data_IF_299329555790
#
_entry.id   IF_299329555790
#
_cell.length_a   1.000
_cell.length_b   1.000
_cell.length_c   1.000
_cell.angle_alpha   90.00
_cell.angle_beta   90.00
_cell.angle_gamma   90.00
#
_symmetry.space_group_name_H-M   'P 1'
#
loop_
_entity.id
_entity.type
_entity.pdbx_description
1 polymer ?
#
# COMPACT_ATOMS: atom_id res chain seq x y z
N UNK A 1 2.67 -5.77 35.72
CA UNK A 1 2.66 -6.62 34.31
C UNK A 1 2.90 -5.29 33.11
N UNK A 2 3.68 -6.21 32.44
CA UNK A 2 4.23 -4.62 30.87
C UNK A 2 3.48 -5.94 29.77
N UNK A 3 2.96 -4.83 28.96
CA UNK A 3 2.28 -5.21 27.75
C UNK A 3 3.06 -4.97 26.46
N UNK A 4 3.16 -6.24 25.48
CA UNK A 4 3.76 -5.53 24.28
C UNK A 4 2.68 -5.34 23.51
N UNK A 5 2.81 -4.00 22.98
CA UNK A 5 1.73 -3.79 21.52
C UNK A 5 2.22 -3.49 20.43
N UNK A 6 1.89 -4.16 19.41
CA UNK A 6 2.22 -4.05 17.65
C UNK A 6 1.13 -2.95 17.60
N UNK A 7 1.26 -2.06 16.58
CA UNK A 7 0.61 -0.48 16.93
C UNK A 7 1.00 -0.77 14.72
N UNK A 8 0.00 -0.96 14.00
CA UNK A 8 0.85 -0.92 12.14
C UNK A 8 -0.73 -0.93 11.45
N UNK A 9 -0.80 -0.26 10.39
CA UNK A 9 -1.70 -0.38 9.73
C UNK A 9 -1.83 -1.76 8.87
N UNK A 10 -3.09 -2.31 8.97
CA UNK A 10 -3.75 -3.40 7.47
C UNK A 10 -4.73 -3.26 6.47
N UNK A 11 -4.46 -4.02 5.63
CA UNK A 11 -5.64 -4.05 4.46
C UNK A 11 -6.43 -4.96 5.22
N UNK A 12 -8.03 -4.64 4.39
CA UNK A 12 -9.05 -5.60 5.63
C UNK A 12 -8.75 -7.01 5.17
N UNK A 13 -8.44 -7.45 4.22
CA UNK A 13 -7.83 -9.02 4.29
C UNK A 13 -7.01 -9.64 4.78
N UNK A 14 -6.04 -8.71 5.63
CA UNK A 14 -4.81 -9.12 6.46
C UNK A 14 -3.66 -8.73 6.42
N UNK A 15 -3.58 -7.84 4.93
CA UNK A 15 -2.06 -7.96 4.73
C UNK A 15 -1.48 -6.53 5.38
N UNK A 16 -0.11 -6.64 5.83
CA UNK A 16 0.68 -5.24 6.31
C UNK A 16 1.63 -4.92 5.04
N UNK A 17 1.49 -5.58 3.77
CA UNK A 17 2.58 -5.39 2.77
C UNK A 17 2.28 -5.36 1.67
N UNK A 18 2.18 -5.23 0.43
CA UNK A 18 1.86 -5.29 -1.21
C UNK A 18 2.71 -6.62 -1.23
N UNK A 19 2.11 -7.80 -2.36
CA UNK A 19 2.82 -8.65 -3.30
C UNK A 19 4.14 -8.09 -3.74
N UNK A 20 5.26 -9.33 -3.14
CA UNK A 20 6.41 -8.93 -3.82
C UNK A 20 7.53 -7.13 -3.28
N UNK A 21 6.73 -6.74 -2.52
CA UNK A 21 7.40 -5.35 -1.88
C UNK A 21 8.92 -5.43 -1.59
N UNK A 22 9.79 -4.83 -1.83
CA UNK A 22 11.23 -5.27 -1.98
C UNK A 22 12.24 -3.60 -2.35
N UNK A 23 13.05 -3.79 -1.68
CA UNK A 23 14.47 -2.45 -2.43
C UNK A 23 14.28 -2.34 -3.89
N UNK A 24 13.98 -3.31 -4.86
CA UNK A 24 14.12 -3.33 -6.06
C UNK A 24 12.69 -3.12 -6.78
N UNK A 25 11.14 -2.95 -6.02
CA UNK A 25 10.10 -3.01 -6.29
C UNK A 25 9.55 -2.28 -4.83
N UNK A 26 9.63 -1.05 -4.45
CA UNK A 26 8.70 -0.20 -3.74
C UNK A 26 7.37 -0.13 -3.88
N UNK A 27 6.93 -0.77 -2.81
CA UNK A 27 4.97 -0.52 -2.77
C UNK A 27 4.91 -1.86 -3.64
N UNK A 28 5.23 -2.67 -4.07
CA UNK A 28 4.71 -4.09 -4.03
C UNK A 28 3.70 -3.89 -5.64
N UNK A 29 3.16 -5.30 -6.17
CA UNK A 29 2.72 -5.53 -7.18
C UNK A 29 1.50 -4.59 -7.28
N UNK A 30 0.67 -4.28 -8.46
CA UNK A 30 -0.21 -2.99 -8.40
C UNK A 30 -0.15 -2.05 -7.73
N UNK A 31 0.66 -1.60 -7.26
CA UNK A 31 0.83 -0.40 -6.42
C UNK A 31 0.55 0.86 -7.04
N UNK A 32 1.02 0.95 -8.33
CA UNK A 32 0.29 1.98 -9.80
C UNK A 32 -1.17 1.69 -9.64
N UNK A 33 -1.79 1.33 -9.94
CA UNK A 33 -3.51 0.75 -9.90
C UNK A 33 -3.78 1.49 -9.19
N UNK A 34 -3.63 1.46 -8.00
CA UNK A 34 -4.12 2.27 -6.96
C UNK A 34 -4.37 3.81 -6.88
N UNK A 35 -3.07 4.52 -7.69
CA UNK A 35 -2.29 5.72 -7.99
C UNK A 35 -2.75 6.20 -8.78
N UNK A 36 -3.83 5.49 -10.28
CA UNK A 36 -4.26 5.74 -11.26
C UNK A 36 -5.20 6.95 -11.34
N UNK A 37 -6.10 6.61 -10.03
CA UNK A 37 -7.20 8.15 -9.80
C UNK A 37 -6.09 9.50 -9.85
N UNK A 38 -5.05 9.31 -8.37
CA UNK A 38 -4.66 10.52 -8.27
C UNK A 38 -3.37 11.03 -9.04
N UNK A 39 -3.24 9.93 -10.00
CA UNK A 39 -2.30 10.57 -11.20
C UNK A 39 -2.68 10.78 -12.63
N UNK A 40 -3.71 10.49 -12.90
CA UNK A 40 -4.35 11.23 -14.31
C UNK A 40 -4.36 12.72 -13.68
N UNK A 41 -3.33 13.60 -14.66
CA UNK A 41 -4.22 15.41 -14.41
C UNK A 41 -5.63 14.98 -15.40
N UNK A 42 -6.44 15.84 -13.98
CA UNK A 42 -7.84 15.78 -14.87
C UNK A 42 -8.25 15.61 -15.93
N UNK A 43 -9.16 14.63 -17.31
CA UNK A 43 -9.34 14.89 -18.14
C UNK A 43 -10.56 15.66 -17.94
N UNK A 44 -10.27 17.19 -18.09
CA UNK A 44 -11.40 18.22 -18.28
C UNK A 44 -11.05 18.37 -20.11
N UNK A 45 -11.15 17.06 -20.49
CA UNK A 45 -11.66 17.69 -22.34
C UNK A 45 -13.11 16.75 -22.54
#
# INVERSE_FOLDING_TARGET
MASSVLYMSMSLDGYIAAPNDGPDNPGGDGFIRLHEWGLMPGTGT
#
